data_IF_007057869803
#
_entry.id   IF_007057869803
#
_cell.length_a   1.000
_cell.length_b   1.000
_cell.length_c   1.000
_cell.angle_alpha   90.00
_cell.angle_beta   90.00
_cell.angle_gamma   90.00
#
_symmetry.space_group_name_H-M   'P 1'
#
loop_
_entity.id
_entity.type
_entity.pdbx_description
1 polymer ?
#
# COMPACT_ATOMS: atom_id res chain seq x y z
N UNK A 1 -30.70 -18.67 -20.97
CA UNK A 1 -30.03 -19.17 -19.36
C UNK A 1 -29.38 -18.20 -19.00
N UNK A 2 -29.18 -17.02 -18.03
CA UNK A 2 -28.25 -16.26 -18.19
C UNK A 2 -28.24 -16.19 -16.19
N UNK A 3 -27.42 -16.96 -15.34
CA UNK A 3 -27.23 -17.62 -14.00
C UNK A 3 -26.22 -16.06 -14.04
N UNK A 4 -27.30 -14.92 -13.21
CA UNK A 4 -27.00 -14.16 -12.36
C UNK A 4 -26.47 -14.63 -11.48
N UNK A 5 -25.07 -14.90 -11.51
CA UNK A 5 -23.73 -14.97 -10.10
C UNK A 5 -24.28 -14.34 -8.97
N UNK A 6 -24.96 -14.11 -8.04
CA UNK A 6 -25.35 -13.38 -7.10
C UNK A 6 -23.88 -13.56 -5.86
N UNK A 7 -23.29 -12.56 -6.13
CA UNK A 7 -21.87 -12.96 -4.89
C UNK A 7 -22.63 -12.36 -3.65
N UNK A 8 -23.16 -13.95 -2.66
CA UNK A 8 -23.87 -13.47 -1.47
C UNK A 8 -22.80 -12.95 -0.73
N UNK A 9 -22.53 -11.67 0.26
CA UNK A 9 -22.02 -10.74 0.82
C UNK A 9 -22.16 -11.64 2.33
N UNK A 10 -21.63 -12.68 2.86
CA UNK A 10 -21.55 -13.63 4.11
C UNK A 10 -21.22 -12.37 4.86
N UNK A 11 -22.45 -11.74 5.63
CA UNK A 11 -22.12 -10.82 6.69
C UNK A 11 -22.47 -11.57 8.01
N UNK A 12 -21.00 -11.69 8.52
CA UNK A 12 -20.66 -11.72 10.07
C UNK A 12 -19.67 -10.87 9.92
N UNK A 13 -18.81 -10.48 11.25
CA UNK A 13 -17.98 -9.50 11.48
C UNK A 13 -16.18 -11.07 11.35
N UNK A 14 -16.06 -10.84 10.09
CA UNK A 14 -14.80 -11.34 9.50
C UNK A 14 -13.52 -10.96 10.48
N UNK A 15 -12.12 -11.79 10.77
CA UNK A 15 -11.85 -10.95 11.99
C UNK A 15 -10.73 -10.34 10.36
N UNK A 16 -10.78 -8.91 10.84
CA UNK A 16 -9.95 -7.86 10.07
C UNK A 16 -8.66 -7.36 11.51
N UNK A 17 -7.62 -7.94 10.23
CA UNK A 17 -6.12 -7.14 10.46
C UNK A 17 -5.56 -5.70 9.80
N UNK A 18 -5.09 -4.95 10.91
CA UNK A 18 -5.07 -3.96 9.82
C UNK A 18 -3.07 -4.57 9.27
N UNK A 19 -2.79 -4.24 8.51
CA UNK A 19 -1.37 -4.12 7.92
C UNK A 19 -0.77 -3.06 7.02
N UNK A 20 0.99 -3.23 7.17
CA UNK A 20 1.32 -2.61 6.63
C UNK A 20 2.30 -2.79 5.62
N UNK A 21 2.63 -2.79 4.23
CA UNK A 21 3.35 -3.24 3.88
C UNK A 21 3.65 -2.41 2.17
N UNK A 22 5.07 -2.34 1.74
CA UNK A 22 5.66 -1.33 0.57
C UNK A 22 6.70 -2.29 -0.31
N UNK A 23 6.85 -2.16 -1.88
CA UNK A 23 7.20 -2.92 -2.80
C UNK A 23 8.22 -1.97 -3.45
N UNK A 24 9.14 -2.49 -3.76
CA UNK A 24 10.18 -1.74 -4.92
C UNK A 24 10.61 -2.87 -6.14
N UNK A 25 10.84 -2.22 -6.88
CA UNK A 25 11.09 -2.61 -8.52
C UNK A 25 12.07 -4.19 -8.07
N UNK A 26 13.09 -4.45 -6.90
CA UNK A 26 13.73 -5.52 -6.74
C UNK A 26 13.69 -5.86 -5.44
N UNK A 27 12.38 -5.26 -4.43
CA UNK A 27 12.33 -5.84 -3.39
C UNK A 27 10.75 -5.49 -2.34
N UNK A 28 10.67 -6.00 -1.60
CA UNK A 28 9.39 -5.35 -1.02
C UNK A 28 9.80 -5.54 0.74
N UNK A 29 9.41 -4.62 1.18
CA UNK A 29 9.63 -4.37 2.69
C UNK A 29 8.77 -6.09 3.33
N UNK A 30 9.23 -6.04 4.83
CA UNK A 30 8.28 -6.93 5.57
C UNK A 30 7.05 -6.71 5.45
N UNK A 31 5.79 -7.59 5.82
CA UNK A 31 4.46 -7.26 5.93
C UNK A 31 4.49 -6.59 7.70
N UNK A 32 3.95 -5.77 7.88
CA UNK A 32 3.91 -5.21 9.59
C UNK A 32 2.45 -5.43 9.71
N UNK A 33 2.21 -6.01 11.11
CA UNK A 33 0.77 -5.98 11.41
C UNK A 33 0.44 -4.98 12.78
N UNK A 34 0.06 -3.97 12.51
CA UNK A 34 -0.69 -3.18 13.76
C UNK A 34 -1.52 -3.38 14.55
N UNK A 35 -1.39 -3.32 16.01
CA UNK A 35 -2.43 -3.86 16.65
C UNK A 35 -3.54 -2.77 17.21
N UNK A 36 -3.50 -1.57 16.35
CA UNK A 36 -4.37 -0.48 16.50
C UNK A 36 -4.50 0.47 15.13
N UNK A 37 -5.91 1.03 15.21
CA UNK A 37 -5.99 1.80 14.17
C UNK A 37 -4.77 2.89 13.99
N UNK A 38 -4.37 2.76 12.95
CA UNK A 38 -3.70 3.68 12.17
C UNK A 38 -3.41 5.14 12.51
N UNK A 39 -3.25 5.69 13.45
CA UNK A 39 -2.84 7.40 13.59
C UNK A 39 -1.38 7.56 12.95
N UNK A 40 -1.16 8.70 12.91
CA UNK A 40 0.01 9.66 12.39
C UNK A 40 1.38 9.30 13.65
N UNK A 41 1.21 8.70 14.90
CA UNK A 41 2.03 8.52 15.73
C UNK A 41 2.30 7.34 15.68
N UNK A 42 1.37 6.10 15.53
CA UNK A 42 1.68 5.04 14.95
C UNK A 42 2.24 4.63 13.89
N UNK A 43 2.21 5.50 12.45
CA UNK A 43 2.51 5.25 11.42
C UNK A 43 4.07 5.57 11.52
N UNK A 44 4.65 6.79 12.69
CA UNK A 44 5.86 6.87 12.62
C UNK A 44 6.58 5.88 13.15
N UNK A 45 6.11 4.98 14.65
CA UNK A 45 6.45 4.50 15.85
C UNK A 45 6.41 3.06 14.98
N UNK A 46 5.78 2.54 14.57
CA UNK A 46 5.26 1.21 14.13
C UNK A 46 5.69 1.10 12.59
N UNK A 47 6.15 1.90 11.47
CA UNK A 47 5.87 2.11 10.63
C UNK A 47 7.47 3.12 9.68
N UNK A 48 7.27 3.96 9.98
CA UNK A 48 8.34 4.92 9.30
C UNK A 48 9.88 4.83 9.77
N UNK A 49 9.66 4.52 11.03
CA UNK A 49 10.86 4.87 11.89
C UNK A 49 12.02 3.11 12.13
N UNK A 50 10.79 2.31 12.02
CA UNK A 50 11.20 0.54 11.95
C UNK A 50 11.60 -0.20 10.89
N UNK A 51 10.52 0.30 9.98
CA UNK A 51 10.45 -0.05 8.11
C UNK A 51 10.98 0.68 7.25
N UNK A 52 10.38 1.96 7.19
CA UNK A 52 11.01 2.72 6.01
C UNK A 52 12.10 3.31 5.92
N UNK A 53 12.82 3.76 6.93
CA UNK A 53 13.97 4.68 7.10
C UNK A 53 14.92 3.23 6.60
N UNK A 54 15.35 2.22 7.58
CA UNK A 54 15.88 1.41 7.49
C UNK A 54 15.90 0.72 5.74
N UNK A 55 14.66 0.30 5.25
CA UNK A 55 14.71 -0.41 3.78
C UNK A 55 15.07 1.16 2.85
N UNK A 56 14.88 2.64 2.93
CA UNK A 56 15.59 3.28 2.69
C UNK A 56 17.15 3.62 2.51
N UNK A 57 17.75 3.17 3.01
CA UNK A 57 18.79 3.41 4.08
C UNK A 57 20.18 3.31 2.54
N UNK A 58 20.88 4.11 2.05
CA UNK A 58 21.65 3.47 1.38
C UNK A 58 21.45 3.77 -0.38
N UNK A 59 19.57 4.11 -0.28
CA UNK A 59 18.95 4.87 -1.71
C UNK A 59 18.94 6.06 -1.85
N UNK A 60 19.73 6.83 -1.52
CA UNK A 60 20.19 8.13 -2.30
C UNK A 60 19.14 8.72 -3.26
N UNK A 61 18.65 8.41 -4.19
CA UNK A 61 17.49 8.67 -5.45
C UNK A 61 16.19 8.32 -4.86
N UNK A 62 16.20 7.60 -4.30
CA UNK A 62 14.37 6.61 -3.71
C UNK A 62 13.47 7.58 -3.86
N UNK A 63 12.31 8.03 -4.18
CA UNK A 63 10.99 9.06 -3.79
C UNK A 63 10.10 8.05 -3.36
N UNK A 64 10.17 8.35 -2.05
CA UNK A 64 8.54 7.60 -1.14
C UNK A 64 6.88 8.21 -1.46
N UNK A 65 6.18 6.49 -2.21
CA UNK A 65 4.96 7.11 -2.64
C UNK A 65 4.21 6.69 -1.28
N UNK A 66 3.57 7.82 -0.58
CA UNK A 66 2.13 7.02 -0.46
C UNK A 66 0.79 8.15 -0.75
N UNK A 67 -0.25 7.13 -0.60
CA UNK A 67 -1.59 7.89 0.15
C UNK A 67 -1.90 9.24 0.84
N UNK A 68 -2.93 9.95 0.45
CA UNK A 68 -3.53 11.38 1.18
C UNK A 68 -4.11 10.72 2.30
N UNK A 69 -3.85 9.85 2.74
CA UNK A 69 -4.71 9.67 4.18
C UNK A 69 -4.36 10.34 5.13
N UNK A 70 -5.69 10.43 6.61
CA UNK A 70 -5.16 11.52 7.33
C UNK A 70 -4.42 11.38 8.09
N UNK A 71 -3.63 10.15 8.77
CA UNK A 71 -2.46 9.59 9.10
C UNK A 71 -1.08 10.00 8.46
N UNK A 72 -1.34 9.89 7.18
CA UNK A 72 0.24 10.25 6.11
C UNK A 72 0.06 11.60 5.84
N UNK A 73 -0.77 12.17 6.35
CA UNK A 73 -0.61 14.28 5.84
C UNK A 73 -0.31 14.64 6.76
N UNK A 74 -0.42 14.05 8.09
CA UNK A 74 -0.13 14.79 9.19
C UNK A 74 0.86 16.07 9.05
N UNK A 75 1.15 16.88 9.97
CA UNK A 75 2.12 18.00 9.95
C UNK A 75 3.20 17.19 10.61
N UNK A 76 3.28 16.15 12.05
CA UNK A 76 4.16 15.29 12.73
C UNK A 76 4.81 14.54 11.33
N UNK A 77 4.05 13.63 10.38
CA UNK A 77 4.66 13.03 8.84
C UNK A 77 5.40 13.48 8.54
N UNK A 78 4.77 15.06 8.16
CA UNK A 78 5.38 15.71 7.00
C UNK A 78 7.13 16.49 7.52
N UNK A 79 6.63 16.28 9.03
CA UNK A 79 7.94 17.32 9.63
C UNK A 79 8.91 15.63 9.78
N UNK A 80 8.63 14.38 9.62
CA UNK A 80 9.32 12.94 9.92
C UNK A 80 9.85 12.66 8.35
N UNK A 81 9.41 13.28 7.78
CA UNK A 81 10.31 13.08 5.96
C UNK A 81 10.95 13.95 5.59
N UNK A 82 10.69 15.33 6.10
CA UNK A 82 11.66 16.22 6.46
C UNK A 82 13.19 16.19 6.93
N UNK A 83 13.00 15.75 8.11
CA UNK A 83 14.16 15.82 9.00
C UNK A 83 14.56 14.76 8.46
N UNK A 84 14.37 13.22 7.86
CA UNK A 84 15.17 12.26 7.61
C UNK A 84 15.28 12.33 6.17
N UNK A 85 15.54 13.67 5.17
CA UNK A 85 15.72 13.84 3.91
C UNK A 85 14.75 13.12 2.95
N UNK A 86 13.43 12.47 3.49
CA UNK A 86 12.82 11.34 2.40
C UNK A 86 12.36 12.26 1.46
N UNK A 87 12.64 11.97 -0.08
CA UNK A 87 11.67 12.52 -0.98
C UNK A 87 9.94 11.80 -0.84
N UNK A 88 9.07 12.58 -1.14
CA UNK A 88 7.70 11.82 -1.30
C UNK A 88 7.38 12.34 -2.60
N UNK A 89 7.18 11.40 -3.50
CA UNK A 89 6.36 11.47 -4.81
C UNK A 89 4.64 12.10 -4.55
N UNK A 90 4.49 12.84 -4.85
CA UNK A 90 3.32 13.51 -4.68
C UNK A 90 2.31 13.13 -5.51
N UNK A 91 1.33 12.28 -5.22
CA UNK A 91 0.24 11.22 -6.27
C UNK A 91 -0.96 11.67 -5.72
N UNK A 92 -1.85 11.93 -6.68
CA UNK A 92 -2.75 12.38 -6.92
C UNK A 92 -3.60 11.84 -6.43
N UNK A 93 -5.17 11.85 -5.58
CA UNK A 93 -5.79 11.03 -4.55
C UNK A 93 -7.17 10.44 -5.80
N UNK A 94 -6.44 10.62 -7.33
CA UNK A 94 -7.55 10.03 -7.96
C UNK A 94 -6.52 8.55 -8.86
N UNK A 95 -5.36 8.22 -8.31
CA UNK A 95 -4.40 7.91 -9.21
C UNK A 95 -4.10 6.77 -8.14
N UNK A 96 -5.04 6.40 -7.06
CA UNK A 96 -4.92 5.55 -6.15
C UNK A 96 -5.25 3.54 -7.22
N UNK A 97 -6.12 3.49 -7.77
CA UNK A 97 -6.27 2.81 -8.38
C UNK A 97 -5.23 1.62 -9.42
N UNK A 98 -4.07 3.06 -9.99
CA UNK A 98 -2.98 2.77 -10.20
C UNK A 98 -1.81 2.40 -9.78
N UNK A 99 -2.01 2.60 -8.58
CA UNK A 99 -0.49 2.20 -7.59
C UNK A 99 -0.51 0.76 -7.75
N UNK A 100 1.30 0.43 -8.12
CA UNK A 100 1.32 -0.68 -8.06
C UNK A 100 1.21 -1.71 -6.43
N UNK A 101 1.04 -1.02 -5.52
CA UNK A 101 0.73 -2.12 -4.57
C UNK A 101 -0.93 -2.32 -3.80
N UNK A 102 -1.91 -1.67 -4.29
CA UNK A 102 -3.09 -1.88 -4.77
C UNK A 102 -3.46 -3.43 -5.43
N UNK A 103 -2.11 -3.40 -6.63
CA UNK A 103 -2.34 -5.21 -7.25
C UNK A 103 -2.16 -6.15 -6.36
N UNK A 104 -0.46 -5.79 -5.88
CA UNK A 104 -0.15 -6.60 -4.59
C UNK A 104 -1.16 -7.30 -3.76
N UNK A 105 -1.89 -6.12 -3.38
CA UNK A 105 -2.87 -6.61 -2.32
C UNK A 105 -4.23 -7.25 -2.70
N UNK A 106 -4.50 -6.90 -3.79
CA UNK A 106 -5.44 -7.94 -4.75
C UNK A 106 -5.07 -9.08 -4.71
N UNK A 107 -3.54 -9.58 -5.18
CA UNK A 107 -2.93 -11.01 -5.34
C UNK A 107 -3.01 -11.33 -4.22
N UNK A 108 -2.86 -11.20 -2.87
CA UNK A 108 -2.03 -10.90 -1.86
C UNK A 108 -3.76 -11.62 -1.43
N UNK A 109 -4.90 -11.07 -1.69
CA UNK A 109 -6.68 -11.01 -1.17
C UNK A 109 -6.63 -12.13 -1.91
N UNK A 110 -6.18 -12.65 -3.01
CA UNK A 110 -7.09 -13.70 -4.19
C UNK A 110 -6.12 -15.04 -3.64
N UNK A 111 -5.01 -15.26 -2.93
CA UNK A 111 -4.17 -16.05 -2.69
C UNK A 111 -5.07 -16.64 -1.28
N UNK A 112 -5.47 -15.37 -0.41
CA UNK A 112 -6.19 -15.77 0.69
C UNK A 112 -7.32 -16.00 0.66
N UNK A 113 -8.55 -15.84 -0.44
CA UNK A 113 -9.73 -16.51 -0.67
C UNK A 113 -9.58 -17.84 -1.48
N UNK A 114 -8.26 -18.62 -1.54
CA UNK A 114 -7.90 -19.76 -2.03
C UNK A 114 -8.29 -21.09 -0.79
N UNK A 115 -7.96 -20.27 0.47
CA UNK A 115 -7.15 -21.35 0.89
C UNK A 115 -8.70 -21.43 2.13
N UNK A 116 -9.20 -22.96 1.96
CA UNK A 116 -10.06 -23.60 3.08
C UNK A 116 -10.09 -24.43 4.11
N UNK A 117 -10.23 -24.21 5.19
CA UNK A 117 -11.06 -23.11 5.58
C UNK A 117 -10.57 -21.51 5.67
N UNK A 118 -11.46 -20.56 5.60
CA UNK A 118 -10.83 -19.40 5.60
C UNK A 118 -10.71 -19.19 7.29
N UNK A 119 -9.92 -18.53 7.46
CA UNK A 119 -9.17 -17.83 8.61
C UNK A 119 -10.15 -17.47 10.14
N UNK A 120 -10.38 -18.19 10.64
CA UNK A 120 -11.14 -18.11 11.89
C UNK A 120 -10.35 -17.46 12.99
N UNK A 121 -9.19 -16.91 13.13
CA UNK A 121 -8.78 -16.17 13.84
C UNK A 121 -7.85 -15.16 13.07
N UNK A 122 -7.84 -13.35 13.84
CA UNK A 122 -7.03 -12.82 13.49
C UNK A 122 -5.27 -13.01 13.31
N UNK A 123 -4.81 -13.65 14.04
CA UNK A 123 -4.01 -14.55 14.40
C UNK A 123 -3.50 -15.43 13.04
N UNK A 124 -4.72 -15.73 12.45
CA UNK A 124 -4.17 -16.77 11.26
C UNK A 124 -4.39 -16.83 9.79
N UNK A 125 -5.04 -14.99 10.55
CA UNK A 125 -5.21 -14.36 9.24
C UNK A 125 -3.88 -13.42 8.72
N UNK A 126 -3.50 -12.97 9.93
CA UNK A 126 -2.08 -12.68 10.09
C UNK A 126 -1.16 -13.48 9.07
N UNK A 127 -0.86 -14.49 9.54
CA UNK A 127 0.10 -15.80 9.76
C UNK A 127 -0.15 -16.40 7.99
N UNK A 128 -1.33 -16.48 7.34
CA UNK A 128 -1.61 -16.20 6.02
C UNK A 128 -1.32 -15.07 5.19
N UNK A 129 -2.11 -14.12 5.44
CA UNK A 129 -1.17 -12.86 5.25
C UNK A 129 0.14 -12.45 5.08
N UNK A 130 0.72 -12.90 5.72
CA UNK A 130 2.23 -12.80 5.75
C UNK A 130 3.25 -13.64 4.67
N UNK A 131 3.00 -15.16 5.33
CA UNK A 131 2.93 -15.99 4.09
C UNK A 131 2.46 -15.54 2.60
N UNK A 132 1.34 -15.09 2.21
CA UNK A 132 1.51 -14.55 0.91
C UNK A 132 1.92 -13.06 -0.01
N UNK A 133 1.93 -12.70 1.01
CA UNK A 133 2.81 -11.26 0.85
C UNK A 133 4.29 -11.77 0.40
N UNK A 134 5.10 -12.69 1.52
CA UNK A 134 6.21 -13.24 1.26
C UNK A 134 6.49 -14.52 -0.37
N UNK A 135 5.11 -14.72 -0.55
CA UNK A 135 5.12 -15.55 -1.50
C UNK A 135 5.11 -15.30 -2.76
N UNK A 136 5.06 -13.96 -2.84
CA UNK A 136 4.53 -12.81 -4.36
C UNK A 136 5.76 -13.14 -5.08
N UNK A 137 5.90 -13.43 -6.42
CA UNK A 137 7.14 -13.75 -6.95
C UNK A 137 7.78 -12.11 -7.36
N UNK A 138 9.16 -12.11 -7.12
CA UNK A 138 9.41 -10.54 -7.36
C UNK A 138 9.23 -10.32 -8.95
N UNK A 139 9.25 -11.10 -9.76
CA UNK A 139 8.66 -10.94 -11.30
C UNK A 139 7.43 -10.32 -11.23
N UNK A 140 6.82 -10.67 -10.28
CA UNK A 140 5.13 -9.95 -10.22
C UNK A 140 5.03 -8.89 -10.20
N UNK A 141 6.05 -8.27 -9.19
CA UNK A 141 5.94 -7.34 -8.71
C UNK A 141 6.70 -6.33 -10.17
N UNK A 142 8.30 -6.49 -10.54
CA UNK A 142 8.31 -5.76 -11.61
C UNK A 142 7.37 -5.80 -13.26
N UNK A 143 6.24 -6.38 -13.27
CA UNK A 143 5.23 -6.42 -14.15
C UNK A 143 4.44 -5.81 -13.90
N UNK A 144 3.59 -5.89 -12.54
CA UNK A 144 2.97 -4.34 -12.38
C UNK A 144 3.50 -3.04 -12.38
N UNK A 145 5.35 -3.05 -12.04
CA UNK A 145 5.65 -1.80 -12.38
C UNK A 145 5.99 -1.12 -13.67
N UNK A 146 6.26 -2.04 -13.86
CA UNK A 146 6.00 -1.86 -16.06
C UNK A 146 5.14 -1.51 -16.68
N UNK A 147 3.80 -2.00 -16.19
CA UNK A 147 2.68 -1.60 -16.39
C UNK A 147 1.97 -0.41 -15.91
N UNK A 148 2.46 -0.42 -15.12
CA UNK A 148 2.08 0.88 -14.79
C UNK A 148 2.66 2.25 -15.64
N UNK A 149 3.76 1.83 -15.74
CA UNK A 149 5.15 2.91 -16.73
C UNK A 149 4.21 3.04 -18.07
N UNK A 150 3.94 2.14 -18.49
CA UNK A 150 3.27 2.12 -19.88
C UNK A 150 1.98 2.88 -19.70
N UNK A 151 1.25 3.05 -18.31
CA UNK A 151 -0.14 3.29 -18.57
C UNK A 151 -0.02 4.84 -18.31
N UNK A 152 0.67 5.42 -17.28
CA UNK A 152 1.04 6.87 -16.98
C UNK A 152 1.68 7.37 -18.33
N UNK A 153 2.23 6.51 -19.44
CA UNK A 153 2.27 6.89 -20.81
C UNK A 153 4.04 7.06 -21.09
N UNK A 154 4.51 6.49 -21.94
CA UNK A 154 6.06 6.98 -22.33
C UNK A 154 6.20 8.68 -22.49
N UNK A 155 7.47 9.03 -21.93
CA UNK A 155 8.16 10.43 -22.02
C UNK A 155 7.90 11.15 -21.49
N UNK A 156 8.43 11.35 -19.80
CA UNK A 156 9.66 12.00 -19.51
C UNK A 156 10.07 11.71 -18.33
N UNK A 157 11.58 11.47 -18.47
CA UNK A 157 12.54 11.40 -17.14
C UNK A 157 11.97 12.30 -16.13
N UNK A 158 10.93 13.20 -15.49
CA UNK A 158 10.65 14.28 -14.97
C UNK A 158 9.22 14.53 -14.76
N UNK A 159 7.95 13.96 -15.62
CA UNK A 159 6.69 14.45 -15.66
C UNK A 159 6.41 14.21 -13.84
N UNK A 160 6.41 15.56 -12.99
CA UNK A 160 6.22 16.88 -13.29
C UNK A 160 5.19 17.70 -13.26
N UNK A 161 5.25 18.72 -12.51
CA UNK A 161 4.14 20.18 -12.56
C UNK A 161 2.70 19.37 -12.30
N UNK A 162 2.45 20.13 -10.35
CA UNK A 162 1.41 21.06 -10.25
C UNK A 162 0.33 21.15 -11.50
N UNK A 163 -0.74 20.16 -11.20
CA UNK A 163 -2.09 20.26 -11.50
C UNK A 163 -3.03 19.93 -10.67
N UNK A 164 -3.65 20.87 -9.59
CA UNK A 164 -4.82 21.45 -9.91
C UNK A 164 -6.14 20.92 -9.49
N UNK A 165 -7.17 21.09 -9.29
CA UNK A 165 -7.41 22.31 -7.91
C UNK A 165 -8.32 21.58 -7.26
N UNK A 166 -8.67 22.17 -5.72
CA UNK A 166 -9.90 22.21 -5.06
C UNK A 166 -11.00 21.04 -5.32
N UNK A 167 -11.52 20.20 -4.94
CA UNK A 167 -12.69 20.46 -3.89
C UNK A 167 -13.36 18.83 -3.64
N UNK A 168 -13.65 18.70 -2.34
CA UNK A 168 -14.09 17.76 -1.07
C UNK A 168 -14.60 16.65 -2.01
N UNK A 169 -14.42 15.54 -1.34
CA UNK A 169 -15.53 14.40 -1.14
C UNK A 169 -14.87 13.63 0.35
N UNK A 170 -15.69 13.00 1.22
CA UNK A 170 -14.91 12.39 2.38
C UNK A 170 -15.76 11.18 1.91
N UNK A 171 -14.72 10.07 2.33
CA UNK A 171 -14.91 8.97 2.66
C UNK A 171 -13.64 7.73 3.33
N UNK A 172 -14.13 7.70 4.56
CA UNK A 172 -13.17 6.65 5.40
C UNK A 172 -13.19 5.17 5.05
N UNK A 173 -12.07 4.83 4.87
CA UNK A 173 -11.84 3.22 4.81
C UNK A 173 -10.47 3.42 5.00
N UNK A 174 -9.55 3.49 5.96
CA UNK A 174 -8.03 3.37 5.94
C UNK A 174 -7.32 1.87 5.52
N UNK A 175 -6.96 1.98 4.01
CA UNK A 175 -6.02 1.09 3.44
C UNK A 175 -4.94 2.08 3.83
N UNK A 176 -3.62 1.88 3.73
CA UNK A 176 -1.96 2.48 3.89
C UNK A 176 -1.50 1.81 2.59
N UNK A 177 -0.82 2.86 1.65
CA UNK A 177 -0.26 2.76 0.14
C UNK A 177 0.88 3.19 0.78
N UNK A 178 1.83 2.24 -0.40
CA UNK A 178 3.43 2.27 -0.36
C UNK A 178 4.04 1.65 -1.44
N UNK A 179 5.18 2.80 -1.60
CA UNK A 179 6.40 2.87 -2.35
C UNK A 179 6.10 2.58 -4.02
N UNK A 180 6.85 3.05 -4.74
CA UNK A 180 7.20 2.97 -6.59
C UNK A 180 8.93 3.29 -5.96
N UNK A 181 9.66 2.95 -6.48
CA UNK A 181 11.37 3.31 -7.28
C UNK A 181 10.47 3.82 -8.61
#
# INVERSE_FOLDING_TARGET
MLNSCVMQRLTGPAPGIMVWGGIRYHSRTPLVRLAVTLNSQCYISEVLAPVVLPYLQGLATAIFQQDNARPHVARIVQRFFVSHQIELLLWPAYFLNLSPIENMWSMVAQRLTQIIPPAATPDQLWQRGEAAWSAVPQEYIQIIFESMQKRVGCGSSTMAATLATDSGIKHTSQKSINLVI
#
